data_IF_463047056130
#
_entry.id   IF_463047056130
#
_cell.length_a   1.000
_cell.length_b   1.000
_cell.length_c   1.000
_cell.angle_alpha   90.00
_cell.angle_beta   90.00
_cell.angle_gamma   90.00
#
_symmetry.space_group_name_H-M   'P 1'
#
loop_
_entity.id
_entity.type
_entity.pdbx_description
1 polymer ?
#
# COMPACT_ATOMS: atom_id res chain seq x y z
N UNK A 1 -10.67 -3.81 -17.93
CA UNK A 1 -10.71 -2.74 -17.23
C UNK A 1 -9.40 -1.59 -17.78
N UNK A 2 -9.88 -0.10 -18.11
CA UNK A 2 -8.56 0.68 -18.33
C UNK A 2 -7.50 1.19 -17.17
N UNK A 3 -6.65 0.43 -17.23
CA UNK A 3 -6.09 0.27 -16.07
C UNK A 3 -5.33 1.71 -16.13
N UNK A 4 -5.40 2.80 -15.03
CA UNK A 4 -4.85 3.97 -15.42
C UNK A 4 -3.39 3.83 -14.95
N UNK A 5 -2.51 4.63 -16.08
CA UNK A 5 -1.20 4.51 -16.71
C UNK A 5 -0.22 5.38 -15.53
N UNK A 6 -1.11 6.37 -14.73
CA UNK A 6 -0.75 7.21 -13.80
C UNK A 6 -1.30 7.26 -12.28
N UNK A 7 -0.76 7.77 -11.51
CA UNK A 7 -1.40 7.96 -9.99
C UNK A 7 -0.84 9.24 -9.92
N UNK A 8 -1.85 9.76 -9.32
CA UNK A 8 -1.88 11.06 -8.42
C UNK A 8 -0.67 11.46 -7.82
N UNK A 9 -0.19 12.20 -8.02
CA UNK A 9 1.01 12.35 -7.13
C UNK A 9 1.04 14.13 -6.44
N UNK A 10 1.26 14.15 -5.14
CA UNK A 10 1.10 15.71 -4.40
C UNK A 10 2.19 16.15 -3.83
N UNK A 11 3.16 16.53 -4.31
CA UNK A 11 4.41 17.14 -3.74
C UNK A 11 4.21 17.40 -2.51
N UNK A 12 3.59 18.40 -1.94
CA UNK A 12 3.19 19.17 -0.63
C UNK A 12 2.76 17.38 0.54
N UNK A 13 2.22 16.94 0.08
CA UNK A 13 1.32 15.74 0.72
C UNK A 13 2.86 15.10 1.06
N UNK A 14 3.88 14.31 -0.35
CA UNK A 14 5.12 13.21 -0.56
C UNK A 14 5.96 14.32 0.95
N UNK A 15 5.75 15.76 0.55
CA UNK A 15 7.14 16.01 1.81
C UNK A 15 6.81 15.69 3.17
N UNK A 16 5.45 16.30 3.32
CA UNK A 16 4.76 16.55 4.51
C UNK A 16 5.21 15.25 5.47
N UNK A 17 4.20 13.70 4.63
CA UNK A 17 3.99 12.58 5.21
C UNK A 17 5.65 11.75 5.32
N UNK A 18 6.51 12.16 3.99
CA UNK A 18 8.09 11.32 4.03
C UNK A 18 9.06 12.07 5.15
N UNK A 19 9.00 13.75 5.51
CA UNK A 19 9.88 14.05 5.92
C UNK A 19 10.79 13.71 7.52
N UNK A 20 10.13 12.56 8.08
CA UNK A 20 10.01 12.25 9.43
C UNK A 20 11.31 10.87 8.84
N UNK A 21 11.08 10.65 7.60
CA UNK A 21 12.10 9.16 7.01
C UNK A 21 13.09 9.48 6.35
N UNK A 22 14.07 8.20 6.86
CA UNK A 22 15.42 8.85 6.41
C UNK A 22 15.06 8.27 4.40
N UNK A 23 16.56 8.25 4.04
CA UNK A 23 16.98 8.76 3.10
C UNK A 23 16.52 7.57 2.24
N UNK A 24 17.13 6.19 2.50
CA UNK A 24 16.51 5.03 2.75
C UNK A 24 15.02 4.61 2.64
N UNK A 25 14.46 4.90 3.63
CA UNK A 25 12.89 4.28 3.56
C UNK A 25 12.21 5.62 2.48
N UNK A 26 12.36 6.52 2.42
CA UNK A 26 12.22 7.66 1.24
C UNK A 26 11.69 6.65 -0.38
N UNK A 27 13.28 6.32 -0.54
CA UNK A 27 13.36 5.59 -1.94
C UNK A 27 12.19 4.19 -1.89
N UNK A 28 12.65 3.48 -0.59
CA UNK A 28 11.63 2.30 -0.68
C UNK A 28 9.88 2.39 -0.49
N UNK A 29 9.58 3.76 -0.21
CA UNK A 29 7.81 3.90 -0.01
C UNK A 29 7.41 4.50 -1.08
N UNK A 30 8.79 5.07 -2.27
CA UNK A 30 7.78 5.45 -3.86
C UNK A 30 8.03 4.23 -4.71
N UNK A 31 8.89 2.97 -4.40
CA UNK A 31 8.62 1.29 -5.08
C UNK A 31 7.89 1.50 -4.47
N UNK A 32 7.34 0.87 -3.18
CA UNK A 32 5.96 0.48 -2.68
C UNK A 32 4.94 0.78 -3.28
N UNK A 33 4.72 2.33 -3.34
CA UNK A 33 3.49 3.19 -3.97
C UNK A 33 3.52 2.85 -5.48
N UNK A 34 4.67 2.16 -6.13
CA UNK A 34 4.59 1.92 -7.49
C UNK A 34 4.42 0.74 -7.31
N UNK A 35 5.20 -0.19 -6.99
CA UNK A 35 4.63 -1.52 -6.75
C UNK A 35 2.29 -1.49 -6.04
N UNK A 36 2.24 -1.19 -5.11
CA UNK A 36 0.48 -1.20 -4.82
C UNK A 36 -0.20 -0.26 -6.02
N UNK A 37 0.08 0.39 -6.58
CA UNK A 37 -0.80 0.98 -8.22
C UNK A 37 -0.99 0.02 -8.91
N UNK A 38 0.33 -1.27 -9.20
CA UNK A 38 0.19 -2.03 -10.30
C UNK A 38 -0.36 -3.20 -10.16
N UNK A 39 -0.61 -3.31 -8.36
CA UNK A 39 -1.16 -4.35 -7.80
C UNK A 39 -2.92 -4.96 -8.19
N UNK A 40 -3.03 -6.28 -8.11
CA UNK A 40 -4.41 -6.82 -8.52
C UNK A 40 -5.46 -6.26 -8.14
N UNK A 41 -4.92 -5.72 -6.48
CA UNK A 41 -6.09 -4.90 -5.98
C UNK A 41 -5.15 -3.39 -5.27
N UNK A 42 -5.86 -2.09 -5.79
CA UNK A 42 -4.73 -1.14 -5.76
C UNK A 42 -4.71 -1.10 -4.27
N UNK A 43 -3.61 -0.20 -4.13
CA UNK A 43 -3.41 -0.20 -2.66
C UNK A 43 -2.95 -0.71 -1.63
N UNK A 44 -2.67 -2.24 -1.85
CA UNK A 44 -1.76 -2.98 -0.96
C UNK A 44 -1.62 -4.40 -1.83
N UNK A 45 -0.25 -4.69 -0.91
CA UNK A 45 0.13 -6.03 -1.55
C UNK A 45 0.79 -6.77 -0.65
N UNK A 46 0.46 -8.52 -0.89
CA UNK A 46 1.00 -8.96 0.13
C UNK A 46 2.11 -10.11 -0.97
N UNK A 47 3.06 -9.95 -0.13
CA UNK A 47 4.52 -10.85 -0.67
C UNK A 47 5.07 -11.15 0.03
N UNK A 48 6.07 -12.64 0.06
CA UNK A 48 7.54 -12.32 1.01
C UNK A 48 8.25 -11.59 0.98
N UNK A 49 8.91 -11.69 2.62
CA UNK A 49 9.71 -10.43 2.72
C UNK A 49 10.66 -10.47 1.38
N UNK A 50 11.63 -11.65 1.30
CA UNK A 50 12.51 -11.29 0.31
C UNK A 50 12.11 -11.04 -0.82
N UNK A 51 11.28 -10.93 -1.00
CA UNK A 51 10.42 -10.25 -2.81
C UNK A 51 10.64 -8.53 -2.47
N UNK A 52 10.11 -8.26 -1.19
CA UNK A 52 10.17 -6.34 -0.66
C UNK A 52 11.85 -6.44 -0.93
N UNK A 53 12.90 -7.07 0.00
CA UNK A 53 13.79 -6.79 -0.08
C UNK A 53 14.68 -6.65 -2.04
N UNK A 54 14.30 -7.27 -2.95
CA UNK A 54 14.69 -7.47 -4.26
C UNK A 54 13.98 -6.45 -4.71
N UNK A 55 12.49 -6.13 -4.57
CA UNK A 55 11.90 -4.54 -5.43
C UNK A 55 12.77 -3.46 -4.72
N UNK A 56 13.34 -3.52 -3.67
CA UNK A 56 13.95 -2.17 -2.92
C UNK A 56 15.39 -2.26 -3.10
N UNK A 57 16.07 -3.39 -3.61
CA UNK A 57 17.23 -3.18 -3.84
C UNK A 57 18.46 -3.01 -2.52
N UNK A 58 17.49 -4.28 -1.51
CA UNK A 58 18.48 -3.78 -0.50
C UNK A 58 18.67 -5.50 -0.03
N UNK A 59 19.87 -5.83 1.08
CA UNK A 59 19.73 -6.67 1.59
C UNK A 59 19.11 -7.54 2.62
N UNK A 60 19.12 -8.72 2.84
CA UNK A 60 18.23 -9.22 3.52
C UNK A 60 18.27 -8.69 5.00
N UNK A 61 18.77 -8.31 5.53
CA UNK A 61 19.30 -7.92 7.32
C UNK A 61 19.01 -6.18 6.90
N UNK A 62 18.94 -5.59 5.92
CA UNK A 62 18.17 -4.23 5.96
C UNK A 62 16.34 -4.15 5.76
N UNK A 63 16.08 -5.50 5.53
CA UNK A 63 14.62 -5.39 5.27
C UNK A 63 13.65 -4.89 6.67
N UNK A 64 14.09 -5.73 8.06
CA UNK A 64 13.12 -5.34 8.90
C UNK A 64 13.51 -3.99 9.64
N UNK A 65 14.68 -3.04 9.29
CA UNK A 65 14.41 -1.84 10.24
C UNK A 65 13.74 -1.33 9.28
N UNK A 66 13.75 -1.32 7.72
CA UNK A 66 12.99 -0.24 6.95
C UNK A 66 11.44 -0.38 7.00
N UNK A 67 11.01 -1.77 6.94
CA UNK A 67 9.55 -2.46 7.21
C UNK A 67 8.90 -1.46 8.66
N UNK A 68 10.14 -1.86 9.53
CA UNK A 68 9.99 -0.83 10.72
C UNK A 68 9.50 1.04 10.89
N UNK A 69 10.55 1.14 10.06
CA UNK A 69 10.29 2.73 9.75
C UNK A 69 8.92 3.08 8.51
N UNK A 70 9.19 2.14 7.03
CA UNK A 70 7.80 2.60 6.82
C UNK A 70 6.53 2.53 7.36
N UNK A 71 6.26 1.71 8.84
CA UNK A 71 5.33 1.58 9.70
C UNK A 71 4.61 2.97 9.85
N UNK A 72 5.62 3.79 9.71
CA UNK A 72 5.12 5.18 9.86
C UNK A 72 4.20 6.14 9.11
N UNK A 73 4.13 5.57 7.43
CA UNK A 73 3.70 5.88 6.18
C UNK A 73 2.53 4.94 5.42
N UNK A 74 2.91 4.06 5.98
CA UNK A 74 2.52 2.34 5.70
C UNK A 74 1.65 1.82 6.72
N UNK A 75 0.88 1.43 6.25
CA UNK A 75 0.08 0.19 7.18
C UNK A 75 0.64 -1.52 6.66
N UNK A 76 1.35 -2.34 7.88
CA UNK A 76 2.59 -2.79 7.60
C UNK A 76 1.54 -4.35 8.36
N UNK A 77 1.29 -5.69 8.00
CA UNK A 77 1.40 -6.59 8.15
C UNK A 77 2.38 -8.10 7.95
N UNK A 78 2.80 -8.31 8.66
CA UNK A 78 3.69 -9.77 9.23
C UNK A 78 2.77 -10.88 9.33
N UNK A 79 2.87 -11.87 8.62
CA UNK A 79 2.19 -13.56 8.47
C UNK A 79 3.20 -14.26 7.83
N UNK A 80 3.90 -14.97 8.95
CA UNK A 80 5.03 -15.63 8.69
C UNK A 80 6.22 -15.12 7.78
N UNK A 81 6.33 -15.47 6.76
CA UNK A 81 7.58 -15.11 5.81
C UNK A 81 6.52 -13.71 4.97
N UNK A 82 5.63 -13.66 5.17
CA UNK A 82 4.44 -12.86 3.86
C UNK A 82 4.99 -11.52 4.62
N UNK A 83 4.61 -10.55 3.97
CA UNK A 83 4.37 -9.62 4.04
C UNK A 83 3.38 -8.26 3.31
N UNK A 84 2.27 -7.72 4.15
CA UNK A 84 1.52 -6.77 3.38
C UNK A 84 1.63 -5.80 3.88
N UNK A 85 1.82 -4.87 2.83
CA UNK A 85 2.23 -3.51 2.81
C UNK A 85 0.73 -2.71 2.56
N UNK A 86 0.09 -1.56 2.84
CA UNK A 86 -0.86 -0.82 2.52
C UNK A 86 -0.71 0.35 2.53
N UNK A 87 -1.48 1.37 1.60
CA UNK A 87 -1.14 2.52 1.31
C UNK A 87 -2.78 3.42 1.80
N UNK A 88 -3.62 3.62 2.81
CA UNK A 88 -4.35 4.41 2.88
C UNK A 88 -5.38 4.91 2.24
N UNK A 89 -4.60 5.81 1.60
CA UNK A 89 -4.58 6.79 0.86
C UNK A 89 -5.44 6.78 -0.27
N UNK A 90 -4.20 5.38 -1.30
CA UNK A 90 -4.44 4.80 -2.55
C UNK A 90 -5.83 3.92 -2.29
N UNK A 91 -5.86 3.28 -1.03
CA UNK A 91 -7.16 2.69 -1.15
C UNK A 91 -8.51 3.25 -0.91
N UNK A 92 -8.03 4.49 -0.27
CA UNK A 92 -9.64 5.11 -0.43
C UNK A 92 -10.29 5.60 -1.42
N UNK A 93 -8.98 5.99 -2.43
CA UNK A 93 -9.20 6.55 -3.89
C UNK A 93 -9.55 5.40 -4.82
N UNK A 94 -8.92 4.70 -4.42
CA UNK A 94 -9.56 3.66 -5.38
C UNK A 94 -11.42 3.04 -5.01
N UNK A 95 -11.75 2.72 -3.57
CA UNK A 95 -12.96 2.78 -2.99
C UNK A 95 -13.92 4.09 -3.79
N UNK A 96 -13.39 5.49 -3.40
CA UNK A 96 -13.98 6.60 -4.33
C UNK A 96 -14.58 6.08 -5.74
N UNK A 97 -13.37 5.76 -6.66
CA UNK A 97 -13.24 5.20 -8.09
C UNK A 97 -14.19 4.18 -8.17
N UNK A 98 -14.22 3.00 -7.45
CA UNK A 98 -15.30 2.05 -7.92
C UNK A 98 -16.31 2.66 -7.36
N UNK A 99 -16.53 3.57 -6.57
CA UNK A 99 -17.78 4.56 -6.49
C UNK A 99 -18.66 5.34 -7.35
N UNK A 100 -17.92 5.56 -8.45
CA UNK A 100 -17.78 6.63 -9.32
C UNK A 100 -18.43 5.91 -10.55
N UNK A 101 -18.41 4.55 -10.60
CA UNK A 101 -18.21 3.45 -11.83
C UNK A 101 -19.50 3.00 -11.85
N UNK A 102 -19.55 1.99 -10.03
CA UNK A 102 -20.57 0.90 -10.03
C UNK A 102 -22.07 0.99 -9.73
N UNK A 103 -23.42 -0.02 -10.42
CA UNK A 103 -24.34 0.58 -9.62
C UNK A 103 -24.43 0.44 -8.52
N UNK A 104 -25.59 0.10 -7.68
CA UNK A 104 -25.74 0.70 -6.11
C UNK A 104 -25.43 -1.12 -5.82
N UNK A 105 -25.87 -2.27 -6.13
CA UNK A 105 -25.84 -3.40 -5.99
C UNK A 105 -24.08 -4.17 -6.08
N UNK A 106 -23.31 -3.65 -6.63
CA UNK A 106 -22.45 -4.16 -6.88
C UNK A 106 -20.99 -3.48 -6.13
N UNK A 107 -21.43 -1.79 -5.69
CA UNK A 107 -21.09 -1.53 -4.61
C UNK A 107 -20.83 -1.72 -3.13
N UNK A 108 -21.80 -2.55 -2.80
CA UNK A 108 -22.35 -3.10 -1.43
C UNK A 108 -21.35 -4.18 -1.18
N UNK A 109 -21.17 -4.99 -2.19
CA UNK A 109 -20.21 -6.63 -1.60
C UNK A 109 -18.97 -6.03 -2.08
N UNK A 110 -18.38 -5.33 -2.89
CA UNK A 110 -17.09 -5.11 -3.20
C UNK A 110 -16.78 -4.66 -1.65
N UNK A 111 -17.51 -3.21 -0.74
CA UNK A 111 -16.85 -2.51 -0.37
C UNK A 111 -17.00 -3.32 0.80
N UNK A 112 -18.12 -4.55 1.44
CA UNK A 112 -17.84 -5.34 2.34
C UNK A 112 -16.80 -6.38 2.76
N UNK A 113 -16.84 -6.46 1.44
CA UNK A 113 -15.50 -7.34 1.59
C UNK A 113 -14.47 -6.96 1.64
N UNK A 114 -13.79 -5.95 0.96
CA UNK A 114 -12.78 -4.59 1.34
C UNK A 114 -12.97 -4.04 2.69
N UNK A 115 -14.15 -3.80 3.34
CA UNK A 115 -14.07 -3.38 5.04
C UNK A 115 -13.31 -5.26 5.29
N UNK A 116 -14.39 -5.93 5.50
CA UNK A 116 -13.92 -7.13 6.41
C UNK A 116 -12.36 -7.84 5.42
N UNK A 117 -11.62 -7.16 4.91
CA UNK A 117 -10.09 -7.47 4.46
C UNK A 117 -9.40 -6.69 5.15
N UNK A 118 -9.89 -5.46 5.01
CA UNK A 118 -9.13 -4.31 6.12
C UNK A 118 -9.24 -4.38 7.13
N UNK A 119 -10.33 -5.14 7.66
CA UNK A 119 -10.76 -5.05 9.10
C UNK A 119 -9.79 -6.36 9.70
N UNK A 120 -9.58 -7.79 8.73
CA UNK A 120 -8.59 -8.63 9.16
C UNK A 120 -7.69 -8.62 9.12
N UNK A 121 -6.88 -7.35 7.88
CA UNK A 121 -5.48 -7.19 7.90
C UNK A 121 -4.77 -6.20 8.87
N UNK A 122 -5.93 -5.70 9.20
CA UNK A 122 -5.66 -4.22 10.04
C UNK A 122 -6.97 -3.83 11.13
N UNK A 123 -6.71 -5.38 12.22
CA UNK A 123 -8.04 -5.00 13.23
C UNK A 123 -8.02 -3.86 14.15
N UNK A 124 -6.89 -2.97 13.69
CA UNK A 124 -6.96 -1.95 14.86
C UNK A 124 -7.18 -0.57 14.41
N UNK A 125 -8.00 -0.51 13.02
CA UNK A 125 -8.46 0.89 12.52
C UNK A 125 -9.81 0.94 12.26
#
# INVERSE_FOLDING_TARGET
MAELPYMQFYPTDWLADTRMLTASAKGVWIDCLAALWNAPERGFLKMPERAWGRLWGVESERIPDLLDELGIVAEIQKDGNAVTIASRRMIKEEVERERSRNSKKAKERQIWAYRELVSRLFPAL
#
